data_IF_481872017927
#
_entry.id   IF_481872017927
#
_cell.length_a   1.000
_cell.length_b   1.000
_cell.length_c   1.000
_cell.angle_alpha   90.00
_cell.angle_beta   90.00
_cell.angle_gamma   90.00
#
_symmetry.space_group_name_H-M   'P 1'
#
loop_
_entity.id
_entity.type
_entity.pdbx_description
1 polymer ?
#
# COMPACT_ATOMS: atom_id res chain seq x y z
N UNK A 1 8.92 26.44 4.35
CA UNK A 1 8.63 25.31 4.45
C UNK A 1 6.73 25.13 3.76
N UNK A 2 7.02 24.07 3.00
CA UNK A 2 5.73 23.44 2.26
C UNK A 2 4.96 23.07 3.38
N UNK A 3 3.91 23.40 3.35
CA UNK A 3 2.48 23.18 3.94
C UNK A 3 2.15 21.75 4.21
N UNK A 4 1.78 21.27 2.67
CA UNK A 4 1.56 20.06 2.10
C UNK A 4 2.05 19.37 1.22
N UNK A 5 2.61 18.10 1.09
CA UNK A 5 3.78 17.36 0.50
C UNK A 5 2.39 16.27 -0.46
N UNK A 6 2.91 16.05 -1.57
CA UNK A 6 2.22 14.89 -2.69
C UNK A 6 3.14 13.35 -2.45
N UNK A 7 4.49 14.18 -2.45
CA UNK A 7 5.49 12.96 -2.28
C UNK A 7 6.85 13.66 -1.49
N UNK A 8 7.74 13.23 -0.69
CA UNK A 8 8.76 13.77 0.19
C UNK A 8 10.43 13.24 -0.42
N UNK A 9 11.08 13.75 -1.06
CA UNK A 9 11.98 13.40 -1.33
C UNK A 9 13.00 13.00 -0.83
N UNK A 10 12.96 13.29 0.81
CA UNK A 10 13.82 13.21 1.80
C UNK A 10 13.64 11.86 2.48
N UNK A 11 12.86 11.24 2.20
CA UNK A 11 12.33 10.01 2.81
C UNK A 11 12.99 8.89 1.95
N UNK A 12 13.20 7.90 2.18
CA UNK A 12 14.20 6.40 2.17
C UNK A 12 13.70 6.22 0.96
N UNK A 13 14.34 5.29 -0.25
CA UNK A 13 13.90 5.09 -1.44
C UNK A 13 12.70 3.69 -1.55
N UNK A 14 12.68 2.69 -0.45
CA UNK A 14 12.12 2.36 0.19
C UNK A 14 10.57 2.95 0.12
N UNK A 15 10.89 3.84 1.58
CA UNK A 15 9.17 4.51 1.32
C UNK A 15 8.75 5.14 0.66
N UNK A 16 9.91 5.66 -0.81
CA UNK A 16 8.94 6.53 -1.54
C UNK A 16 8.16 6.13 -2.64
N UNK A 17 9.37 4.38 -2.42
CA UNK A 17 7.90 3.69 -3.44
C UNK A 17 6.88 2.86 -3.00
N UNK A 18 7.05 3.03 -1.66
CA UNK A 18 5.38 2.30 -1.04
C UNK A 18 4.36 3.66 -1.04
N UNK A 19 5.04 5.14 -1.30
CA UNK A 19 3.98 5.85 -1.48
C UNK A 19 3.60 6.19 -3.00
N UNK A 20 4.68 5.89 -3.96
CA UNK A 20 4.08 5.64 -5.06
C UNK A 20 3.15 4.83 -5.79
N UNK A 21 3.25 3.21 -4.99
CA UNK A 21 2.68 1.91 -5.13
C UNK A 21 1.15 2.24 -4.15
N UNK A 22 1.09 3.05 -3.41
CA UNK A 22 -0.40 3.47 -2.67
C UNK A 22 -1.10 4.04 -3.82
N UNK A 23 -0.84 5.65 -4.46
CA UNK A 23 -0.83 5.98 -5.30
C UNK A 23 -1.36 5.27 -6.54
N UNK A 24 -0.83 4.24 -7.06
CA UNK A 24 -0.88 4.16 -8.16
C UNK A 24 -2.23 3.26 -7.94
N UNK A 25 -2.22 1.96 -6.93
CA UNK A 25 -3.31 1.35 -6.48
C UNK A 25 -4.64 2.17 -6.34
N UNK A 26 -4.59 3.05 -5.45
CA UNK A 26 -5.66 3.93 -5.68
C UNK A 26 -6.26 4.55 -6.98
N UNK A 27 -5.33 4.70 -7.86
CA UNK A 27 -5.76 5.01 -9.17
C UNK A 27 -6.90 3.91 -9.84
N UNK A 28 -6.00 2.73 -9.71
CA UNK A 28 -6.16 1.55 -10.24
C UNK A 28 -7.95 1.25 -9.90
N UNK A 29 -7.58 1.01 -8.48
CA UNK A 29 -8.61 0.91 -7.63
C UNK A 29 -10.65 1.94 -7.64
N UNK A 30 -9.72 2.90 -8.08
CA UNK A 30 -11.19 3.81 -8.56
C UNK A 30 -11.17 3.34 -9.87
N UNK A 31 -10.77 3.02 -10.98
CA UNK A 31 -10.91 2.47 -12.47
C UNK A 31 -12.01 1.32 -12.60
N UNK A 32 -12.32 0.91 -10.83
CA UNK A 32 -12.89 -0.62 -10.89
C UNK A 32 -14.68 0.27 -10.97
N UNK A 33 -14.65 1.08 -10.58
CA UNK A 33 -16.01 2.07 -10.65
C UNK A 33 -16.69 1.05 -9.69
N UNK A 34 -16.98 0.47 -8.52
CA UNK A 34 -17.26 -0.01 -7.78
C UNK A 34 -17.74 0.79 -6.56
N UNK A 35 -18.33 0.95 -5.73
CA UNK A 35 -18.42 2.26 -4.43
C UNK A 35 -17.36 1.46 -3.67
N UNK A 36 -17.34 0.08 -3.30
CA UNK A 36 -16.32 -0.39 -2.21
C UNK A 36 -14.66 -0.15 -2.60
N UNK A 37 -14.27 -0.30 -4.14
CA UNK A 37 -13.08 0.07 -4.55
C UNK A 37 -13.12 1.88 -4.64
N UNK A 38 -13.98 2.03 -5.01
CA UNK A 38 -13.61 4.06 -4.51
C UNK A 38 -13.45 4.25 -3.06
N UNK A 39 -13.85 3.48 -1.82
CA UNK A 39 -14.17 3.84 -0.50
C UNK A 39 -12.30 3.45 -0.35
N UNK A 40 -11.48 2.12 -0.62
CA UNK A 40 -10.23 1.55 -0.87
C UNK A 40 -9.58 2.88 -1.73
N UNK A 41 -9.74 3.24 -2.55
CA UNK A 41 -9.31 3.79 -3.56
C UNK A 41 -8.74 5.33 -2.08
N UNK A 42 -9.67 5.98 -2.27
CA UNK A 42 -9.73 7.13 -1.16
C UNK A 42 -8.93 6.89 0.11
N UNK A 43 -8.78 5.84 0.60
CA UNK A 43 -7.95 4.97 1.60
C UNK A 43 -6.68 5.00 1.20
N UNK A 44 -6.36 4.65 0.39
CA UNK A 44 -4.82 4.26 -0.02
C UNK A 44 -3.97 5.66 -0.35
N UNK A 45 -5.28 6.48 -1.03
CA UNK A 45 -4.64 7.42 -1.64
C UNK A 45 -4.57 8.43 -0.28
N UNK A 46 -5.50 8.97 1.07
CA UNK A 46 -5.20 9.07 2.09
C UNK A 46 -4.26 8.53 3.13
N UNK A 47 -3.82 7.79 2.67
CA UNK A 47 -2.13 7.03 3.36
C UNK A 47 -0.88 7.68 2.59
N UNK A 48 -0.96 6.91 1.65
CA UNK A 48 -0.04 8.00 0.81
C UNK A 48 0.23 9.17 1.18
N UNK A 49 -0.72 10.27 1.07
CA UNK A 49 -0.52 11.63 1.20
C UNK A 49 -0.30 11.75 3.06
N UNK A 50 -0.75 10.89 3.62
CA UNK A 50 -0.64 10.46 5.12
C UNK A 50 0.76 10.86 5.76
N UNK A 51 1.36 9.46 4.70
CA UNK A 51 3.02 9.52 5.06
C UNK A 51 3.79 10.11 4.03
N UNK A 52 3.69 10.80 2.80
CA UNK A 52 4.27 11.58 2.25
C UNK A 52 4.31 12.96 3.40
N UNK A 53 3.19 13.48 4.42
CA UNK A 53 3.22 14.71 5.27
C UNK A 53 3.85 14.07 6.99
N UNK A 54 4.85 12.55 6.85
CA UNK A 54 5.38 12.27 7.58
C UNK A 54 3.82 12.26 8.81
N UNK A 55 3.04 11.76 9.02
CA UNK A 55 2.22 11.50 10.13
C UNK A 55 2.00 9.92 10.04
N UNK A 56 1.76 9.26 11.50
CA UNK A 56 1.60 8.08 11.86
C UNK A 56 0.61 7.58 11.73
N UNK A 57 -0.47 8.18 11.50
CA UNK A 57 -1.99 7.61 10.90
C UNK A 57 -2.01 7.19 9.55
N UNK A 58 -0.88 8.42 9.01
CA UNK A 58 -1.13 8.03 7.50
C UNK A 58 0.24 6.42 7.44
N UNK A 59 0.71 5.95 8.05
CA UNK A 59 1.76 4.89 7.94
C UNK A 59 0.83 3.60 8.41
N UNK A 60 -0.34 3.69 9.41
CA UNK A 60 -1.09 2.35 9.60
C UNK A 60 -1.74 2.43 8.99
N UNK A 61 -2.49 3.59 8.38
CA UNK A 61 -3.48 3.38 7.49
C UNK A 61 -2.92 2.76 6.47
N UNK A 62 -1.46 2.60 5.90
CA UNK A 62 -0.71 2.37 4.71
C UNK A 62 -0.96 0.81 5.04
N UNK A 63 -0.37 0.83 5.83
CA UNK A 63 0.16 -1.09 6.88
C UNK A 63 -2.04 -1.84 6.66
N UNK A 64 -2.50 -1.05 6.96
CA UNK A 64 -3.90 -1.65 7.21
C UNK A 64 -4.26 -1.79 5.86
N UNK A 65 -4.28 -1.09 5.10
CA UNK A 65 -4.71 -0.65 3.42
C UNK A 65 -3.65 -1.90 2.91
N UNK A 66 -2.03 -2.38 2.64
CA UNK A 66 -1.70 -3.64 2.27
C UNK A 66 -2.25 -4.69 2.74
N UNK A 67 -2.26 -4.79 4.29
CA UNK A 67 -2.80 -6.28 4.43
C UNK A 67 -4.16 -6.63 4.12
N UNK A 68 -5.44 -5.76 3.92
CA UNK A 68 -6.48 -5.77 2.88
C UNK A 68 -6.42 -6.37 1.98
N UNK A 69 -5.27 -5.82 1.15
CA UNK A 69 -5.07 -5.98 -0.25
C UNK A 69 -4.37 -7.51 -0.42
N UNK A 70 -4.19 -7.82 0.34
CA UNK A 70 -3.98 -9.35 0.59
C UNK A 70 -4.69 -10.38 1.13
N UNK A 71 -6.23 -10.06 1.15
CA UNK A 71 -7.35 -10.62 1.80
C UNK A 71 -7.84 -11.83 0.86
N UNK A 72 -8.07 -11.05 -1.03
CA UNK A 72 -8.35 -11.53 -1.68
C UNK A 72 -7.99 -13.13 -2.89
N UNK A 73 -6.62 -12.92 -1.91
CA UNK A 73 -5.47 -14.05 -2.61
C UNK A 73 -5.57 -15.51 -1.24
N UNK A 74 -5.46 -14.54 -0.25
CA UNK A 74 -5.94 -15.93 1.32
C UNK A 74 -7.24 -16.32 0.70
N UNK A 75 -8.24 -15.87 0.24
CA UNK A 75 -9.32 -16.51 0.26
C UNK A 75 -9.79 -17.12 -0.76
N UNK A 76 -9.06 -16.52 -2.03
CA UNK A 76 -8.90 -17.63 -3.61
C UNK A 76 -7.92 -19.04 -3.15
N UNK A 77 -6.83 -18.70 -2.61
CA UNK A 77 -6.12 -20.10 -1.77
C UNK A 77 -6.67 -21.27 -1.06
N UNK A 78 -7.94 -20.46 -0.03
CA UNK A 78 -8.66 -21.09 0.48
C UNK A 78 -10.23 -21.78 -0.32
N UNK A 79 -10.09 -21.20 -1.50
CA UNK A 79 -11.40 -21.57 -1.88
C UNK A 79 -10.45 -22.84 -3.11
N UNK A 80 -9.87 -22.78 -4.22
CA UNK A 80 -8.97 -23.05 -4.88
C UNK A 80 -7.65 -24.43 -4.66
N UNK A 81 -7.96 -23.92 -3.39
CA UNK A 81 -6.25 -24.97 -2.70
C UNK A 81 -4.53 -24.69 -3.04
N UNK A 82 -4.23 -25.44 -2.62
CA UNK A 82 -2.78 -24.85 -2.43
C UNK A 82 -1.70 -25.50 -3.89
N UNK A 83 -2.57 -26.02 -5.17
CA UNK A 83 -2.28 -25.89 -5.93
C UNK A 83 -2.12 -25.16 -6.76
N UNK A 84 -3.04 -23.45 -6.91
CA UNK A 84 -3.28 -22.74 -7.32
C UNK A 84 -2.10 -21.76 -7.36
N UNK A 85 -1.07 -22.00 -6.57
CA UNK A 85 -0.13 -20.55 -6.31
C UNK A 85 0.80 -21.22 -7.59
N UNK A 86 1.04 -22.03 -8.20
CA UNK A 86 1.42 -21.83 -9.85
C UNK A 86 0.92 -20.84 -10.76
N UNK A 87 -0.64 -20.43 -10.48
CA UNK A 87 -1.05 -19.65 -11.49
C UNK A 87 -0.54 -18.44 -12.21
N UNK A 88 -0.32 -18.08 -13.17
CA UNK A 88 0.25 -16.86 -13.67
C UNK A 88 -0.03 -15.39 -13.66
N UNK A 89 -1.47 -15.26 -13.16
CA UNK A 89 -2.51 -14.69 -13.49
C UNK A 89 -2.34 -14.11 -11.81
N UNK A 90 -2.28 -15.19 -11.12
CA UNK A 90 -2.59 -15.17 -9.48
C UNK A 90 -0.85 -14.45 -9.36
N UNK A 91 -0.22 -14.90 -9.91
CA UNK A 91 1.17 -14.34 -9.24
C UNK A 91 1.62 -12.52 -9.98
N UNK A 92 0.99 -12.54 -10.63
CA UNK A 92 1.24 -11.21 -11.49
C UNK A 92 0.11 -10.35 -10.62
N UNK A 93 -0.87 -10.55 -10.34
CA UNK A 93 -2.06 -9.91 -9.34
C UNK A 93 -1.57 -9.55 -8.08
N UNK A 94 -0.32 -10.16 -7.51
CA UNK A 94 0.20 -10.51 -6.36
C UNK A 94 1.03 -9.66 -6.51
N UNK A 95 1.88 -9.28 -7.21
CA UNK A 95 3.35 -8.08 -7.26
C UNK A 95 3.19 -7.38 -6.60
N UNK A 96 2.43 -6.19 -7.07
CA UNK A 96 1.73 -4.94 -6.28
C UNK A 96 1.68 -5.00 -4.88
N UNK A 97 0.96 -5.91 -4.29
CA UNK A 97 -0.02 -6.03 -2.93
C UNK A 97 1.23 -6.41 -1.97
N UNK A 98 1.73 -7.30 -2.54
CA UNK A 98 2.97 -8.18 -1.95
C UNK A 98 4.17 -7.21 -1.85
N UNK A 99 4.76 -6.62 -2.66
CA UNK A 99 5.63 -5.55 -2.59
C UNK A 99 5.33 -4.47 -1.83
N UNK A 100 4.09 -3.55 -1.81
CA UNK A 100 3.63 -2.56 -1.11
C UNK A 100 3.62 -3.00 0.65
N UNK A 101 3.10 -4.33 1.26
CA UNK A 101 3.50 -4.92 2.56
C UNK A 101 5.06 -4.92 3.19
N UNK A 102 5.89 -5.89 2.00
CA UNK A 102 6.92 -5.76 2.24
C UNK A 102 7.87 -4.35 2.50
N UNK A 103 7.66 -3.38 1.33
CA UNK A 103 7.85 -1.94 1.55
C UNK A 103 7.75 -1.19 2.49
N UNK A 104 6.20 -0.95 3.29
CA UNK A 104 6.00 -0.63 4.56
C UNK A 104 6.19 -1.37 5.83
N UNK A 105 6.44 -2.62 6.01
CA UNK A 105 7.62 -3.15 7.03
C UNK A 105 8.81 -3.48 7.00
N UNK A 106 9.24 -2.96 5.90
CA UNK A 106 10.87 -3.24 5.83
C UNK A 106 11.61 -2.30 7.04
N UNK A 107 12.66 -2.50 7.50
CA UNK A 107 13.17 -1.89 8.44
C UNK A 107 13.50 -0.53 8.67
N UNK A 108 14.03 -0.15 7.18
CA UNK A 108 14.36 1.35 6.53
C UNK A 108 13.07 2.10 6.68
N UNK A 109 12.04 1.54 6.22
CA UNK A 109 10.61 2.29 6.67
C UNK A 109 10.13 2.71 7.85
N UNK A 110 10.29 1.09 9.01
CA UNK A 110 10.03 1.24 10.21
C UNK A 110 10.86 2.76 10.82
N UNK A 111 12.08 2.16 10.93
CA UNK A 111 13.06 3.21 11.63
C UNK A 111 13.22 4.84 10.82
N UNK A 112 12.83 4.74 9.91
CA UNK A 112 12.17 6.56 9.88
C UNK A 112 10.87 6.83 9.99
N UNK A 113 10.18 5.83 10.38
CA UNK A 113 9.07 6.36 11.03
C UNK A 113 9.00 6.72 11.82
N UNK A 114 9.81 5.83 12.79
CA UNK A 114 9.88 5.83 14.21
C UNK A 114 10.51 7.00 14.53
N UNK A 115 11.43 7.56 13.47
CA UNK A 115 12.08 9.15 13.91
C UNK A 115 11.41 9.93 13.95
N UNK A 116 10.66 10.20 12.65
CA UNK A 116 10.38 11.33 11.74
C UNK A 116 8.91 11.65 11.88
N UNK A 117 8.16 10.43 11.97
CA UNK A 117 6.84 10.79 12.32
C UNK A 117 6.11 11.08 13.31
N UNK A 118 5.51 11.85 13.17
CA UNK A 118 4.44 12.70 14.28
C UNK A 118 3.18 12.14 14.23
#
# INVERSE_FOLDING_TARGET
METRRWTNPTQPQTLQIAVFLLYINAVFSALAFNPIAFALALGQGAAAFGIANEKRWGYVLGIVAATFGLLPFALYLLNSGVGSIFNLSLLISLVFPVALFALLIHPQSREYQRIWFS
#
